data_IF_598892309623
#
_entry.id   IF_598892309623
#
_cell.length_a   1.000
_cell.length_b   1.000
_cell.length_c   1.000
_cell.angle_alpha   90.00
_cell.angle_beta   90.00
_cell.angle_gamma   90.00
#
_symmetry.space_group_name_H-M   'P 1'
#
loop_
_entity.id
_entity.type
_entity.pdbx_description
1 polymer ?
#
# COMPACT_ATOMS: atom_id res chain seq x y z
N UNK A 1 23.33 20.67 13.22
CA UNK A 1 23.10 20.54 12.15
C UNK A 1 22.95 19.39 11.24
N UNK A 2 22.41 18.82 10.60
CA UNK A 2 22.72 17.30 9.83
C UNK A 2 23.31 17.27 8.88
N UNK A 3 22.93 18.49 7.87
CA UNK A 3 23.79 19.22 6.20
C UNK A 3 25.05 19.73 6.66
N UNK A 4 25.41 20.43 7.80
CA UNK A 4 27.08 20.73 8.37
C UNK A 4 27.78 19.42 8.31
N UNK A 5 27.36 17.96 8.51
CA UNK A 5 28.47 16.82 8.69
C UNK A 5 28.03 16.32 7.38
N UNK A 6 28.00 16.57 6.52
CA UNK A 6 28.10 15.89 5.19
C UNK A 6 28.75 16.62 3.78
N UNK A 7 29.86 15.62 3.58
CA UNK A 7 30.85 15.88 2.48
C UNK A 7 30.88 15.01 1.54
N UNK A 8 31.48 16.13 0.09
CA UNK A 8 31.51 15.37 -1.20
C UNK A 8 32.95 15.09 -1.21
N UNK A 9 33.86 13.89 -0.80
CA UNK A 9 34.83 13.07 -0.35
C UNK A 9 35.18 12.26 -2.19
N UNK A 10 36.48 12.37 -2.22
CA UNK A 10 36.81 10.87 -3.27
C UNK A 10 37.04 9.46 -2.12
N UNK A 11 36.12 8.53 -2.86
CA UNK A 11 36.24 7.13 -2.85
C UNK A 11 36.55 6.15 -3.22
N UNK A 12 37.03 4.77 -2.82
CA UNK A 12 37.72 4.06 -3.13
C UNK A 12 37.57 3.57 -4.97
N UNK A 13 36.56 3.60 -5.97
CA UNK A 13 36.03 3.77 -6.61
C UNK A 13 36.47 4.94 -7.73
N UNK A 14 37.19 6.06 -7.18
CA UNK A 14 37.86 7.27 -7.90
C UNK A 14 36.97 8.27 -8.09
N UNK A 15 35.91 7.79 -7.54
CA UNK A 15 34.78 9.18 -8.18
C UNK A 15 34.46 9.80 -6.77
N UNK A 16 33.88 10.95 -6.82
CA UNK A 16 33.30 11.64 -5.79
C UNK A 16 31.58 11.81 -5.29
N UNK A 17 31.76 11.18 -3.81
CA UNK A 17 30.38 10.83 -3.67
C UNK A 17 29.95 11.50 -2.20
N UNK A 18 28.33 12.00 -1.84
CA UNK A 18 28.06 11.96 -0.32
C UNK A 18 28.61 11.19 0.21
N UNK A 19 29.23 11.47 1.29
CA UNK A 19 29.66 10.74 2.63
C UNK A 19 28.71 11.79 3.86
N UNK A 20 28.98 11.17 4.51
CA UNK A 20 28.30 10.72 5.67
C UNK A 20 29.36 10.24 7.41
N UNK A 21 29.44 11.03 8.29
CA UNK A 21 30.61 10.80 9.42
C UNK A 21 30.20 9.06 9.40
N UNK A 22 30.87 8.47 9.92
CA UNK A 22 30.63 6.47 10.01
C UNK A 22 29.84 6.36 11.55
N UNK A 23 30.02 7.24 12.23
CA UNK A 23 29.55 7.34 13.76
C UNK A 23 28.27 7.49 14.05
N UNK A 24 27.73 8.32 13.22
CA UNK A 24 26.35 8.89 12.88
C UNK A 24 25.41 7.88 12.62
N UNK A 25 25.79 6.27 11.97
CA UNK A 25 25.09 5.64 11.19
C UNK A 25 23.33 5.52 11.92
N UNK A 26 23.43 5.38 13.21
CA UNK A 26 22.49 5.04 14.13
C UNK A 26 21.23 6.32 13.56
N UNK A 27 21.78 7.51 13.73
CA UNK A 27 20.64 8.77 13.16
C UNK A 27 20.53 8.90 11.96
N UNK A 28 21.41 7.88 11.09
CA UNK A 28 20.99 7.45 9.48
C UNK A 28 19.80 6.98 9.51
N UNK A 29 19.69 5.70 10.63
CA UNK A 29 19.17 4.55 10.11
C UNK A 29 17.17 4.72 10.84
N UNK A 30 17.75 5.88 11.89
CA UNK A 30 16.59 6.63 11.76
C UNK A 30 15.76 7.36 11.40
N UNK A 31 16.10 7.67 10.14
CA UNK A 31 15.37 8.34 8.74
C UNK A 31 14.36 7.45 8.25
N UNK A 32 15.27 6.08 8.02
CA UNK A 32 14.19 5.24 7.72
C UNK A 32 13.11 4.26 8.50
N UNK A 33 13.70 4.19 9.73
CA UNK A 33 12.57 4.07 10.87
C UNK A 33 11.10 4.81 10.69
N UNK A 34 11.80 6.47 10.64
CA UNK A 34 10.66 7.68 10.42
C UNK A 34 9.93 7.03 9.57
N UNK A 35 10.44 7.61 7.79
CA UNK A 35 9.77 6.53 6.71
C UNK A 35 9.18 5.85 7.11
N UNK A 36 9.33 4.53 7.79
CA UNK A 36 8.61 3.20 7.61
C UNK A 36 7.63 3.28 8.84
N UNK A 37 7.14 4.02 9.91
CA UNK A 37 6.73 4.51 10.91
C UNK A 37 5.60 5.59 9.87
N UNK A 38 5.74 6.49 8.96
CA UNK A 38 4.96 7.51 8.39
C UNK A 38 4.40 6.13 7.52
N UNK A 39 5.14 5.25 6.44
CA UNK A 39 4.29 4.12 5.88
C UNK A 39 3.28 3.82 6.86
N UNK A 40 3.34 3.05 7.89
CA UNK A 40 2.55 2.17 8.96
C UNK A 40 1.11 2.50 8.80
N UNK A 41 1.24 4.26 9.51
CA UNK A 41 0.62 4.81 10.49
C UNK A 41 -0.26 5.86 9.76
N UNK A 42 0.14 6.27 8.82
CA UNK A 42 -0.59 7.17 7.56
C UNK A 42 -0.08 6.87 6.09
N UNK A 43 0.06 6.37 5.07
CA UNK A 43 -0.15 6.49 4.27
C UNK A 43 -0.66 4.97 3.80
N UNK A 44 -0.38 3.83 4.83
CA UNK A 44 -0.88 2.55 4.41
C UNK A 44 -1.97 2.25 5.65
N UNK A 45 -2.49 3.17 6.42
CA UNK A 45 -3.59 3.36 7.11
C UNK A 45 -4.43 2.93 6.49
N UNK A 46 -5.13 1.48 7.00
CA UNK A 46 -6.55 0.81 6.73
C UNK A 46 -7.46 1.80 5.71
N UNK A 47 -8.10 3.47 6.47
CA UNK A 47 -9.04 4.07 5.92
C UNK A 47 -8.35 4.84 4.35
N UNK A 48 -7.05 4.94 5.01
CA UNK A 48 -6.56 5.94 3.35
C UNK A 48 -6.91 5.08 2.55
N UNK A 49 -6.00 3.22 2.57
CA UNK A 49 -5.74 2.56 1.58
C UNK A 49 -7.22 2.51 0.82
N UNK A 50 -8.66 2.18 1.60
CA UNK A 50 -10.10 1.93 1.34
C UNK A 50 -10.30 2.69 0.39
N UNK A 51 -10.26 4.18 1.20
CA UNK A 51 -10.84 5.42 -0.03
C UNK A 51 -9.19 5.68 -1.34
N UNK A 52 -8.24 5.49 -1.40
CA UNK A 52 -7.19 5.55 -2.56
C UNK A 52 -7.88 4.03 -3.39
N UNK A 53 -8.13 3.03 -2.72
CA UNK A 53 -8.92 1.89 -4.10
C UNK A 53 -10.17 2.46 -4.45
N UNK A 54 -11.11 3.24 -4.09
CA UNK A 54 -12.17 3.93 -4.45
C UNK A 54 -12.03 4.80 -5.44
N UNK A 55 -11.08 5.28 -4.95
CA UNK A 55 -10.72 6.80 -6.03
C UNK A 55 -9.96 5.82 -7.28
N UNK A 56 -9.21 5.00 -6.77
CA UNK A 56 -8.40 4.37 -8.21
C UNK A 56 -9.53 3.69 -9.41
N UNK A 57 -10.61 2.68 -8.80
CA UNK A 57 -11.54 2.05 -8.98
C UNK A 57 -12.70 3.10 -9.92
N UNK A 58 -12.72 4.20 -9.27
CA UNK A 58 -13.89 5.16 -9.78
C UNK A 58 -13.00 5.95 -11.49
N UNK A 59 -11.84 6.19 -11.07
CA UNK A 59 -10.78 6.87 -12.47
C UNK A 59 -10.53 5.33 -13.57
N UNK A 60 -10.60 4.27 -12.85
CA UNK A 60 -10.46 3.49 -13.98
C UNK A 60 -11.62 3.12 -14.69
N UNK A 61 -12.53 3.03 -14.27
CA UNK A 61 -13.86 3.25 -15.13
C UNK A 61 -14.45 3.99 -15.52
N UNK A 62 -14.24 5.10 -15.38
CA UNK A 62 -14.19 6.34 -16.15
C UNK A 62 -13.15 6.46 -16.69
N UNK A 63 -12.19 5.78 -17.51
CA UNK A 63 -10.97 6.28 -18.19
C UNK A 63 -11.91 6.75 -19.32
N UNK A 64 -12.22 5.78 -20.06
CA UNK A 64 -13.17 6.06 -21.60
C UNK A 64 -14.01 7.53 -21.58
N UNK A 65 -14.18 7.81 -20.76
CA UNK A 65 -15.25 8.97 -20.66
C UNK A 65 -14.76 10.14 -20.64
N UNK A 66 -14.67 11.11 -22.11
CA UNK A 66 -14.13 12.54 -21.67
C UNK A 66 -14.82 13.11 -20.70
N UNK A 67 -14.26 13.26 -19.97
CA UNK A 67 -14.32 14.37 -18.43
C UNK A 67 -13.39 15.33 -18.38
N UNK A 68 -12.29 15.59 -19.18
CA UNK A 68 -10.85 16.38 -18.93
C UNK A 68 -11.67 17.97 -19.99
N UNK A 69 -11.41 19.41 -19.57
CA UNK A 69 -11.65 19.90 -20.62
C UNK A 69 -10.28 20.21 -21.05
N UNK A 70 -10.15 20.15 -22.36
CA UNK A 70 -9.18 20.50 -23.41
C UNK A 70 -9.52 21.78 -24.36
N UNK A 71 -9.28 23.10 -24.24
CA UNK A 71 -9.42 23.98 -25.33
C UNK A 71 -11.06 23.90 -25.63
N UNK A 72 -11.95 23.57 -26.70
CA UNK A 72 -13.69 23.77 -27.05
C UNK A 72 -13.92 22.17 -26.79
N UNK A 73 -13.28 21.12 -26.49
CA UNK A 73 -13.45 19.44 -26.01
C UNK A 73 -13.03 19.23 -25.09
N UNK A 74 -14.03 18.33 -24.79
CA UNK A 74 -13.65 17.21 -23.49
C UNK A 74 -12.93 16.04 -24.38
N UNK A 75 -11.26 15.88 -23.24
CA UNK A 75 -10.95 14.56 -23.20
C UNK A 75 -10.89 13.61 -22.35
N UNK A 76 -10.24 12.02 -22.81
CA UNK A 76 -10.73 10.97 -21.96
C UNK A 76 -8.92 11.17 -21.17
N UNK A 77 -9.04 10.75 -19.94
CA UNK A 77 -7.86 9.92 -18.92
C UNK A 77 -6.50 9.96 -19.65
N UNK A 78 -6.56 9.14 -20.47
CA UNK A 78 -5.67 8.07 -21.21
C UNK A 78 -4.89 9.35 -22.38
N UNK A 79 -6.16 10.02 -23.04
CA UNK A 79 -5.50 11.22 -23.94
C UNK A 79 -4.69 12.93 -23.48
N UNK A 80 -5.82 12.98 -21.86
CA UNK A 80 -4.65 13.85 -21.07
C UNK A 80 -3.43 13.50 -21.12
N UNK A 81 -2.97 12.43 -20.82
CA UNK A 81 -1.53 12.40 -20.40
C UNK A 81 -0.64 12.43 -21.74
N UNK A 82 -1.24 12.74 -22.84
CA UNK A 82 -0.46 12.84 -23.94
C UNK A 82 -0.09 14.88 -24.06
N UNK A 83 -0.75 15.63 -23.43
CA UNK A 83 -0.85 16.66 -23.37
C UNK A 83 -0.19 17.51 -22.48
N UNK A 84 0.59 18.10 -22.12
CA UNK A 84 0.98 19.10 -20.78
C UNK A 84 -0.35 19.76 -20.14
N UNK A 85 -0.91 20.20 -21.30
CA UNK A 85 -2.00 21.30 -21.47
C UNK A 85 -3.23 20.93 -20.75
N UNK A 86 -3.63 19.77 -21.48
CA UNK A 86 -4.82 19.04 -20.94
C UNK A 86 -4.37 18.37 -19.51
N UNK A 87 -3.59 17.79 -19.25
CA UNK A 87 -2.67 16.74 -17.84
C UNK A 87 -3.06 18.07 -16.70
N UNK A 88 -2.45 19.46 -17.16
CA UNK A 88 -2.63 20.41 -16.12
C UNK A 88 -3.77 20.50 -15.58
N UNK A 89 -5.17 20.33 -16.30
CA UNK A 89 -6.11 20.41 -15.72
C UNK A 89 -6.81 19.10 -15.31
N UNK A 90 -5.95 17.76 -14.79
CA UNK A 90 -6.37 17.06 -14.01
C UNK A 90 -5.91 17.21 -12.82
N UNK A 91 -7.00 17.48 -11.52
CA UNK A 91 -6.62 17.37 -10.47
C UNK A 91 -7.69 16.66 -9.50
N UNK A 92 -7.69 16.68 -8.60
CA UNK A 92 -8.73 16.04 -7.65
C UNK A 92 -10.10 16.84 -7.66
N UNK A 93 -10.39 17.77 -8.29
CA UNK A 93 -12.04 18.58 -8.34
C UNK A 93 -12.45 17.42 -9.80
N UNK A 94 -11.49 16.72 -10.79
CA UNK A 94 -11.89 15.39 -11.36
C UNK A 94 -12.95 14.11 -10.78
N UNK A 95 -12.88 14.18 -9.64
CA UNK A 95 -13.92 13.41 -8.87
C UNK A 95 -15.06 13.74 -8.81
N UNK A 96 -15.35 15.79 -8.48
CA UNK A 96 -16.94 15.88 -8.87
C UNK A 96 -17.27 16.05 -10.33
N UNK A 97 -16.34 16.15 -11.18
CA UNK A 97 -16.67 16.25 -12.84
C UNK A 97 -17.14 14.36 -13.09
N UNK A 98 -16.50 13.92 -12.82
CA UNK A 98 -17.01 11.57 -12.97
C UNK A 98 -18.22 12.23 -12.94
N UNK A 99 -18.81 12.50 -11.14
CA UNK A 99 -19.91 11.92 -10.70
C UNK A 99 -21.04 12.97 -11.55
N UNK A 100 -21.04 13.55 -12.24
CA UNK A 100 -21.57 14.18 -13.12
C UNK A 100 -22.01 13.86 -14.15
N UNK A 101 -21.02 13.04 -15.01
CA UNK A 101 -20.52 13.25 -16.38
C UNK A 101 -20.23 12.03 -16.91
N UNK A 102 -20.25 10.83 -15.64
CA UNK A 102 -20.05 9.16 -16.13
C UNK A 102 -21.65 8.58 -15.48
N UNK A 103 -22.11 7.99 -16.37
CA UNK A 103 -23.08 7.41 -16.30
C UNK A 103 -22.96 5.87 -15.75
N UNK A 104 -22.40 5.81 -14.60
CA UNK A 104 -22.35 4.46 -14.66
C UNK A 104 -22.43 3.80 -12.97
N UNK A 105 -23.40 2.88 -12.56
CA UNK A 105 -23.79 2.67 -11.45
C UNK A 105 -23.19 2.44 -10.24
N UNK A 106 -21.87 1.70 -10.61
CA UNK A 106 -20.95 1.55 -9.76
C UNK A 106 -20.17 2.27 -9.36
N UNK A 107 -19.79 3.50 -10.28
CA UNK A 107 -19.01 4.82 -10.31
C UNK A 107 -19.82 5.73 -9.24
N UNK A 108 -20.90 5.84 -9.40
CA UNK A 108 -21.95 6.59 -8.59
C UNK A 108 -22.29 5.96 -7.27
N UNK A 109 -22.08 4.71 -6.95
CA UNK A 109 -22.14 4.14 -5.40
C UNK A 109 -20.86 4.14 -4.91
N UNK A 110 -19.75 3.80 -5.87
CA UNK A 110 -18.23 4.17 -5.33
C UNK A 110 -18.31 5.51 -4.81
N UNK A 111 -18.65 6.54 -5.27
CA UNK A 111 -18.88 8.28 -5.12
C UNK A 111 -19.41 8.51 -3.89
N UNK A 112 -20.60 7.63 -3.97
CA UNK A 112 -21.37 8.23 -2.74
C UNK A 112 -20.59 7.38 -1.00
N UNK A 113 -20.45 6.22 -1.72
CA UNK A 113 -19.19 5.42 -0.25
C UNK A 113 -17.96 6.18 0.06
N UNK A 114 -17.61 7.19 -1.33
CA UNK A 114 -16.27 7.81 -0.59
C UNK A 114 -16.57 9.07 0.19
N UNK A 115 -17.70 9.62 -0.22
CA UNK A 115 -18.47 10.90 0.77
C UNK A 115 -18.99 10.73 1.93
N UNK A 116 -19.48 9.22 1.89
CA UNK A 116 -19.99 8.88 3.35
C UNK A 116 -18.57 7.88 4.16
N UNK A 117 -18.26 7.65 3.59
CA UNK A 117 -17.48 6.89 4.38
C UNK A 117 -17.27 5.32 5.08
N UNK A 118 -18.55 4.59 4.38
CA UNK A 118 -19.33 4.04 4.58
C UNK A 118 -18.92 2.43 4.33
N UNK A 119 -18.50 2.29 3.40
CA UNK A 119 -19.42 0.75 2.75
C UNK A 119 -18.10 0.02 2.02
N UNK A 120 -16.87 -0.05 3.03
CA UNK A 120 -15.90 -0.63 2.54
C UNK A 120 -15.10 -1.64 3.51
N UNK A 121 -15.06 -2.50 3.62
CA UNK A 121 -14.77 -3.36 4.93
C UNK A 121 -13.66 -4.18 4.39
N UNK A 122 -12.57 -3.97 4.69
CA UNK A 122 -11.44 -5.25 5.05
C UNK A 122 -11.50 -6.96 5.64
N UNK A 123 -11.57 -7.28 4.64
CA UNK A 123 -12.12 -8.92 5.12
C UNK A 123 -11.39 -9.59 5.66
N UNK A 124 -9.68 -9.49 5.53
CA UNK A 124 -9.11 -10.16 5.99
C UNK A 124 -7.56 -9.83 6.20
N UNK A 125 -6.26 -10.34 6.14
CA UNK A 125 -5.10 -10.16 5.83
C UNK A 125 -4.18 -11.91 5.69
N UNK A 126 -3.25 -11.75 4.55
CA UNK A 126 -2.80 -12.88 5.06
C UNK A 126 -0.77 -12.39 5.10
N UNK A 127 -0.02 -13.39 5.43
CA UNK A 127 1.32 -13.17 5.26
C UNK A 127 1.60 -14.28 4.17
N UNK A 128 2.17 -13.94 2.92
CA UNK A 128 2.45 -14.55 2.00
C UNK A 128 3.87 -15.26 2.28
N UNK A 129 3.71 -16.30 1.88
CA UNK A 129 4.74 -17.18 1.63
C UNK A 129 5.77 -16.66 0.24
N UNK A 130 6.83 -17.14 0.04
CA UNK A 130 7.43 -17.25 -1.24
C UNK A 130 7.11 -18.12 -2.48
N UNK A 131 5.78 -18.57 -1.95
CA UNK A 131 5.23 -19.20 -3.83
C UNK A 131 4.00 -18.18 -3.53
N UNK A 132 3.47 -17.68 -2.57
CA UNK A 132 2.33 -16.67 -2.87
C UNK A 132 2.65 -15.81 -3.43
N UNK A 133 2.09 -15.28 -4.50
CA UNK A 133 1.90 -13.49 -5.16
C UNK A 133 0.69 -13.59 -5.37
N UNK A 134 0.32 -12.19 -5.38
CA UNK A 134 -0.94 -11.39 -5.38
C UNK A 134 -1.86 -12.07 -6.48
N UNK A 135 -0.91 -12.90 -7.42
CA UNK A 135 -2.19 -12.92 -8.75
C UNK A 135 -2.78 -14.71 -8.32
N UNK A 136 -2.18 -15.67 -7.65
CA UNK A 136 -2.28 -16.93 -6.98
C UNK A 136 -3.54 -16.57 -5.90
N UNK A 137 -3.22 -15.52 -5.00
CA UNK A 137 -4.77 -15.19 -3.82
C UNK A 137 -5.60 -15.09 -4.57
N UNK A 138 -5.68 -13.92 -5.78
CA UNK A 138 -6.40 -13.61 -6.65
C UNK A 138 -7.51 -14.94 -6.97
N UNK A 139 -6.65 -15.72 -7.53
CA UNK A 139 -7.30 -16.74 -8.60
C UNK A 139 -7.79 -17.91 -7.46
N UNK A 140 -7.13 -17.78 -6.75
CA UNK A 140 -7.63 -18.95 -5.48
C UNK A 140 -9.23 -18.86 -4.91
N UNK A 141 -9.05 -17.46 -4.46
CA UNK A 141 -10.18 -16.80 -4.23
C UNK A 141 -11.83 -16.33 -5.16
N UNK A 142 -11.00 -16.11 -6.12
CA UNK A 142 -12.39 -15.89 -6.98
C UNK A 142 -12.96 -17.24 -7.71
N UNK A 143 -12.06 -18.41 -7.81
CA UNK A 143 -12.27 -19.72 -8.80
C UNK A 143 -13.22 -20.57 -6.88
N UNK A 144 -12.74 -19.93 -5.50
CA UNK A 144 -13.75 -20.37 -4.60
C UNK A 144 -15.06 -20.21 -4.69
N UNK A 145 -15.76 -18.95 -4.58
CA UNK A 145 -17.08 -18.13 -4.69
C UNK A 145 -18.06 -18.41 -6.00
N UNK A 146 -19.31 -18.91 -5.85
CA UNK A 146 -19.75 -19.14 -6.03
C UNK A 146 -20.39 -17.72 -7.57
N UNK A 147 -20.55 -16.61 -7.24
CA UNK A 147 -20.28 -15.84 -8.03
C UNK A 147 -19.46 -15.51 -8.99
N UNK A 148 -20.43 -15.27 -10.22
CA UNK A 148 -19.61 -14.89 -11.16
C UNK A 148 -19.07 -13.63 -11.02
N UNK A 149 -18.14 -13.01 -11.01
CA UNK A 149 -17.29 -11.66 -11.38
C UNK A 149 -17.34 -11.13 -9.96
N UNK A 150 -16.37 -11.50 -9.20
CA UNK A 150 -15.67 -10.52 -7.84
C UNK A 150 -14.88 -10.01 -8.37
N UNK A 151 -13.95 -10.15 -9.24
CA UNK A 151 -12.87 -10.05 -9.51
C UNK A 151 -12.16 -8.44 -9.82
N UNK A 152 -13.50 -8.19 -10.25
CA UNK A 152 -13.00 -6.35 -10.05
C UNK A 152 -13.27 -5.53 -8.46
N UNK A 153 -14.06 -6.42 -7.82
CA UNK A 153 -14.29 -6.23 -6.53
C UNK A 153 -13.64 -6.70 -5.52
N UNK A 154 -12.99 -7.58 -5.62
CA UNK A 154 -11.36 -8.47 -5.07
C UNK A 154 -10.16 -7.36 -4.99
N UNK A 155 -9.78 -6.83 -3.83
CA UNK A 155 -8.52 -5.93 -4.05
C UNK A 155 -7.99 -7.24 -3.16
N UNK A 156 -6.12 -7.43 -3.33
CA UNK A 156 -5.18 -7.34 -3.06
C UNK A 156 -4.27 -6.01 -2.48
N UNK A 157 -3.76 -5.94 -1.09
CA UNK A 157 -3.03 -4.90 -1.02
C UNK A 157 -1.63 -4.80 -0.16
N UNK A 158 -0.76 -5.47 -0.92
CA UNK A 158 0.56 -5.68 -0.02
C UNK A 158 0.74 -4.53 0.57
N UNK A 159 1.10 -4.77 2.17
CA UNK A 159 1.45 -3.66 3.06
C UNK A 159 2.72 -3.75 2.54
N UNK A 160 2.93 -2.01 2.00
CA UNK A 160 4.63 -1.47 2.14
C UNK A 160 4.84 -1.41 3.60
N UNK A 161 6.22 -1.72 3.84
CA UNK A 161 6.97 -1.31 4.84
C UNK A 161 7.52 -0.28 4.70
N UNK A 162 8.19 0.49 3.83
CA UNK A 162 9.43 1.64 3.37
C UNK A 162 10.24 0.93 3.72
N UNK A 163 10.08 0.19 3.25
CA UNK A 163 12.13 -0.43 3.44
C UNK A 163 12.15 -1.60 2.00
N UNK A 164 10.99 -1.18 0.99
CA UNK A 164 11.74 -2.11 -0.23
C UNK A 164 13.01 -1.92 -0.81
N UNK A 165 13.39 -2.79 -1.31
CA UNK A 165 14.72 -2.66 -1.49
C UNK A 165 16.00 -2.21 -0.85
N UNK A 166 15.84 -2.08 0.30
CA UNK A 166 16.73 -1.74 1.46
C UNK A 166 17.71 -2.75 0.85
N UNK A 167 18.30 -3.81 0.83
CA UNK A 167 19.70 -4.70 0.38
C UNK A 167 19.97 -4.44 -0.93
N UNK A 168 19.60 -3.07 -1.59
CA UNK A 168 20.03 -2.83 -2.95
C UNK A 168 20.82 -1.50 -2.54
N UNK A 169 20.82 -0.93 -1.26
CA UNK A 169 20.79 0.54 -0.57
C UNK A 169 22.18 0.48 -0.28
N UNK A 170 22.67 1.13 -0.54
CA UNK A 170 24.32 1.81 -0.03
C UNK A 170 25.08 2.74 -0.13
N UNK A 171 25.91 3.37 1.07
CA UNK A 171 26.24 4.65 1.12
C UNK A 171 27.43 5.04 1.51
N UNK A 172 28.01 5.96 1.07
CA UNK A 172 29.30 6.32 1.87
C UNK A 172 29.57 7.00 2.80
N UNK A 173 30.76 7.00 3.36
CA UNK A 173 30.80 7.13 4.58
C UNK A 173 32.49 7.69 4.86
N UNK A 174 33.03 8.69 5.30
CA UNK A 174 34.06 9.31 6.15
C UNK A 174 34.12 8.80 7.72
N UNK A 175 35.89 8.48 7.91
CA UNK A 175 35.98 8.42 9.37
C UNK A 175 36.63 9.52 9.54
N UNK A 176 36.78 9.74 11.09
CA UNK A 176 37.54 10.74 11.99
C UNK A 176 38.63 11.36 11.20
N UNK A 177 39.53 9.78 11.22
CA UNK A 177 40.69 9.92 10.16
C UNK A 177 41.13 10.21 8.26
N UNK A 178 40.33 10.65 8.43
CA UNK A 178 39.91 11.15 6.89
C UNK A 178 39.51 10.19 6.07
N UNK A 179 39.72 8.83 6.16
CA UNK A 179 39.43 7.57 5.26
C UNK A 179 37.78 7.82 5.10
N UNK A 180 37.57 7.33 3.90
CA UNK A 180 36.55 7.01 3.07
C UNK A 180 35.95 5.33 3.35
N UNK A 181 34.37 4.89 3.54
CA UNK A 181 34.13 3.45 3.11
C UNK A 181 32.75 3.71 2.61
N UNK A 182 32.60 2.33 2.43
CA UNK A 182 31.26 2.13 2.48
C UNK A 182 29.92 0.98 3.03
N UNK A 183 28.83 1.46 3.66
CA UNK A 183 27.95 0.90 3.92
C UNK A 183 26.90 0.18 2.59
N UNK A 184 26.77 -1.55 2.30
CA UNK A 184 26.27 -1.93 2.04
C UNK A 184 24.83 -2.61 2.41
N UNK A 185 25.54 -2.88 3.93
CA UNK A 185 25.02 -4.22 4.55
C UNK A 185 24.15 -3.30 5.58
N UNK A 186 24.74 -2.37 5.80
CA UNK A 186 24.53 -1.52 7.60
C UNK A 186 23.01 -0.35 7.18
N UNK A 187 23.69 0.38 5.82
CA UNK A 187 22.77 1.36 5.50
C UNK A 187 20.73 1.15 5.66
N UNK A 188 20.10 2.12 6.29
CA UNK A 188 18.55 1.81 5.64
C UNK A 188 18.39 0.34 6.13
N UNK A 189 18.83 -0.10 7.13
CA UNK A 189 18.49 -1.50 7.94
C UNK A 189 17.03 -1.86 8.73
N UNK A 190 16.11 -2.64 8.40
CA UNK A 190 14.75 -2.90 8.82
C UNK A 190 14.69 -3.19 10.41
N UNK A 191 13.57 -2.68 10.83
CA UNK A 191 13.46 -3.38 12.26
C UNK A 191 12.88 -4.91 12.08
N UNK A 192 12.72 -5.27 13.15
CA UNK A 192 12.57 -7.19 12.76
C UNK A 192 11.08 -7.10 12.34
N UNK A 193 10.02 -5.82 12.66
CA UNK A 193 8.67 -6.49 12.24
C UNK A 193 8.50 -5.71 10.94
N UNK A 194 9.34 -4.88 10.35
CA UNK A 194 9.42 -4.33 9.18
C UNK A 194 9.59 -5.41 7.67
N UNK A 195 10.53 -6.33 7.98
CA UNK A 195 10.48 -7.30 7.45
C UNK A 195 9.36 -8.51 7.16
N UNK A 196 8.13 -8.30 7.73
CA UNK A 196 6.96 -9.08 7.77
C UNK A 196 6.26 -8.63 6.73
N UNK A 197 6.29 -9.27 5.54
CA UNK A 197 4.96 -9.15 4.27
C UNK A 197 3.81 -9.58 5.10
N UNK A 198 2.98 -8.56 4.51
CA UNK A 198 1.89 -8.40 5.18
C UNK A 198 0.91 -8.00 3.89
N UNK A 199 -0.04 -9.50 3.44
CA UNK A 199 -1.00 -8.47 2.05
C UNK A 199 -2.19 -8.36 3.23
N UNK A 200 -3.49 -7.43 2.70
CA UNK A 200 -4.62 -6.68 3.34
C UNK A 200 -5.48 -7.43 2.19
N UNK A 201 -6.60 -7.71 2.13
CA UNK A 201 -7.47 -8.30 1.73
C UNK A 201 -9.00 -7.56 1.58
N UNK A 202 -9.32 -6.56 0.72
CA UNK A 202 -10.47 -5.90 0.68
C UNK A 202 -11.54 -6.11 -0.60
N UNK A 203 -12.91 -6.14 0.11
CA UNK A 203 -13.98 -6.49 -1.23
C UNK A 203 -14.81 -4.92 -0.60
N UNK A 204 -15.00 -4.90 -2.58
CA UNK A 204 -16.23 -3.34 -2.29
C UNK A 204 -16.96 -4.16 -2.67
N UNK A 205 -17.91 -4.13 -1.50
CA UNK A 205 -18.97 -4.75 -1.81
C UNK A 205 -20.28 -4.32 -0.50
N UNK A 206 -21.27 -3.84 -0.28
CA UNK A 206 -22.19 -4.07 0.81
C UNK A 206 -23.26 -5.27 0.68
N UNK A 207 -22.78 -5.95 -0.15
CA UNK A 207 -23.45 -7.67 0.28
C UNK A 207 -23.24 -8.54 1.36
N UNK A 208 -23.63 -8.43 1.79
CA UNK A 208 -23.02 -9.26 3.54
C UNK A 208 -23.01 -10.76 3.04
N UNK A 209 -23.82 -11.44 2.45
CA UNK A 209 -23.50 -12.79 1.76
C UNK A 209 -22.34 -12.83 1.18
N UNK A 210 -22.18 -12.30 0.34
CA UNK A 210 -21.01 -12.50 -0.74
C UNK A 210 -19.70 -11.78 0.06
N UNK A 211 -19.22 -10.81 0.79
CA UNK A 211 -18.50 -10.72 2.06
C UNK A 211 -18.33 -11.83 2.85
N UNK A 212 -19.21 -12.97 3.34
CA UNK A 212 -18.98 -14.06 4.13
C UNK A 212 -18.37 -15.32 3.42
N UNK A 213 -19.08 -15.29 1.75
CA UNK A 213 -18.37 -16.37 1.00
C UNK A 213 -17.23 -16.31 1.02
N UNK A 214 -16.58 -14.30 0.71
CA UNK A 214 -15.35 -14.51 0.53
C UNK A 214 -14.28 -14.78 1.98
N UNK A 215 -14.37 -14.48 2.56
CA UNK A 215 -14.22 -14.82 4.16
C UNK A 215 -14.13 -16.37 4.58
N UNK A 216 -14.81 -16.87 3.86
CA UNK A 216 -14.81 -18.61 3.78
C UNK A 216 -13.81 -19.30 2.61
N UNK A 217 -13.77 -18.77 1.78
CA UNK A 217 -12.56 -19.05 0.62
C UNK A 217 -11.20 -18.23 1.09
N UNK A 218 -11.00 -17.27 1.92
CA UNK A 218 -9.80 -17.07 2.31
C UNK A 218 -9.91 -18.30 3.36
N UNK A 219 -10.47 -18.25 4.13
CA UNK A 219 -10.24 -19.27 5.37
C UNK A 219 -9.64 -20.74 4.91
N UNK A 220 -10.38 -21.15 4.16
CA UNK A 220 -10.19 -22.33 3.27
C UNK A 220 -8.85 -21.97 2.38
N UNK A 221 -8.91 -21.43 1.80
CA UNK A 221 -7.29 -20.59 0.93
C UNK A 221 -6.18 -20.75 2.47
N UNK A 222 -6.41 -20.61 3.37
CA UNK A 222 -5.37 -20.64 4.44
C UNK A 222 -5.00 -21.70 5.15
N UNK A 223 -6.29 -22.40 4.85
CA UNK A 223 -5.93 -23.56 5.82
C UNK A 223 -5.70 -25.06 5.34
N UNK A 224 -5.85 -24.81 3.95
CA UNK A 224 -5.19 -26.03 2.82
C UNK A 224 -4.01 -26.08 2.63
N UNK A 225 -3.33 -24.40 2.94
CA UNK A 225 -1.66 -24.13 2.77
C UNK A 225 -0.86 -24.86 3.95
N UNK A 226 -1.91 -24.60 5.16
CA UNK A 226 -1.35 -25.33 6.80
C UNK A 226 -1.38 -26.36 6.61
N UNK A 227 -1.92 -27.29 5.87
CA UNK A 227 -1.60 -28.68 5.83
C UNK A 227 -0.81 -29.46 4.81
N UNK A 228 -0.61 -28.35 3.59
CA UNK A 228 0.42 -28.65 2.41
C UNK A 228 2.02 -28.23 3.18
N UNK A 229 2.61 -27.75 4.35
CA UNK A 229 4.08 -27.45 5.01
C UNK A 229 4.32 -26.67 6.39
N UNK A 230 4.71 -27.98 7.20
CA UNK A 230 5.78 -27.50 7.93
C UNK A 230 5.82 -26.22 8.86
N UNK A 231 4.97 -25.33 8.98
CA UNK A 231 5.35 -23.89 10.01
C UNK A 231 4.34 -24.04 11.17
N UNK A 232 4.67 -24.55 12.66
CA UNK A 232 4.01 -23.41 13.68
C UNK A 232 4.46 -22.48 13.46
N UNK A 233 3.50 -21.23 13.70
CA UNK A 233 3.68 -20.16 14.69
C UNK A 233 2.70 -19.24 14.06
N UNK A 234 1.49 -18.23 14.33
CA UNK A 234 1.12 -17.11 14.28
C UNK A 234 0.35 -16.70 12.86
N UNK A 235 -0.99 -17.33 12.71
CA UNK A 235 -1.54 -16.78 11.69
C UNK A 235 -2.67 -16.50 12.00
N UNK A 236 -3.35 -15.78 11.53
CA UNK A 236 -4.62 -15.03 11.52
C UNK A 236 -5.34 -14.07 12.66
N UNK A 237 -5.89 -13.16 12.64
CA UNK A 237 -6.57 -12.33 13.57
C UNK A 237 -7.79 -11.87 12.12
N UNK A 238 -8.71 -13.23 11.85
CA UNK A 238 -9.78 -12.49 11.18
C UNK A 238 -10.71 -11.40 12.10
N UNK A 239 -10.71 -10.56 11.18
CA UNK A 239 -11.85 -9.53 11.38
C UNK A 239 -13.62 -10.16 11.37
N UNK A 240 -13.87 -11.27 12.08
CA UNK A 240 -15.01 -11.97 12.12
C UNK A 240 -15.92 -10.94 12.51
N UNK A 241 -16.16 -9.69 12.92
CA UNK A 241 -17.47 -8.59 12.87
C UNK A 241 -17.65 -7.33 12.07
N UNK A 242 -18.11 -7.64 11.06
CA UNK A 242 -18.43 -6.27 10.29
C UNK A 242 -19.53 -5.69 10.61
N UNK A 243 -19.68 -5.41 11.68
CA UNK A 243 -21.04 -4.18 11.88
C UNK A 243 -20.42 -3.20 11.18
N UNK A 244 -20.74 -2.49 9.88
CA UNK A 244 -21.19 -1.90 9.83
C UNK A 244 -21.10 -0.35 10.11
N UNK A 245 -22.09 -0.36 10.97
CA UNK A 245 -22.87 0.53 11.47
C UNK A 245 -22.03 1.29 12.63
N UNK A 246 -21.09 0.59 12.94
CA UNK A 246 -20.78 1.49 14.21
C UNK A 246 -19.01 2.10 13.98
N UNK A 247 -19.00 3.37 13.55
CA UNK A 247 -17.51 3.40 13.03
C UNK A 247 -15.94 3.76 14.12
N UNK A 248 -16.43 2.51 14.73
CA UNK A 248 -14.68 2.27 15.67
C UNK A 248 -14.72 0.73 15.96
N UNK A 249 -13.73 0.38 14.89
CA UNK A 249 -12.92 -0.54 15.63
C UNK A 249 -11.60 0.15 16.05
N UNK A 250 -10.91 -0.21 17.43
CA UNK A 250 -9.47 -0.02 17.47
C UNK A 250 -8.76 -0.31 16.36
N UNK A 251 -7.63 -0.09 15.55
CA UNK A 251 -6.82 -0.38 14.73
C UNK A 251 -5.85 -0.67 15.45
N UNK A 252 -6.45 -2.54 15.59
CA UNK A 252 -5.48 -3.94 15.86
C UNK A 252 -4.61 -4.30 15.00
N UNK A 253 -4.35 -3.50 13.79
CA UNK A 253 -2.76 -2.80 12.97
C UNK A 253 -1.65 -2.74 14.18
N UNK A 254 -1.95 -2.27 14.95
CA UNK A 254 -0.76 -1.83 16.07
C UNK A 254 -1.25 -2.72 17.35
N UNK A 255 -0.92 -4.23 16.91
CA UNK A 255 -0.17 -5.07 18.13
C UNK A 255 0.72 -4.93 18.59
N UNK A 256 0.70 -3.95 20.18
CA UNK A 256 1.26 -3.64 20.72
C UNK A 256 3.51 -3.70 20.73
N UNK A 257 3.39 -2.47 20.64
CA UNK A 257 4.95 -1.89 20.75
C UNK A 257 5.40 -0.82 21.32
N UNK A 258 4.48 -0.33 22.25
CA UNK A 258 4.53 0.87 23.15
C UNK A 258 4.61 0.35 24.20
N UNK A 259 6.02 0.13 25.68
CA UNK A 259 5.49 0.53 26.62
C UNK A 259 5.01 1.68 27.38
N UNK A 260 3.79 1.39 27.87
CA UNK A 260 3.89 2.92 28.73
C UNK A 260 4.83 3.79 29.70
N UNK A 261 4.81 5.27 28.94
CA UNK A 261 5.85 6.02 29.67
C UNK A 261 5.50 5.94 31.24
#
# INVERSE_FOLDING_TARGET
SFLNKVHVLPCADGELHICFPKDDLETYNDLFRTRHTLFRELYYIRKNRIAAIMIKRILAKSNQNPIIRYEDRRVTLPEATQSMLAYSQLNDGILSVIKILVDDHEVQELSSCLDSMKVIGQIGYIEPTIEWNVDRIKQSIEGSVKTDNIAGHLIIDPIKSGYENHVSLSQYYYTSDGSTGQWTDKWAQPTQNASELKIRIFLVSGDRELIHEVQKALQKLITDEQRDGVYEHNYLKLLINLDISQGIYPDQDNDNLMPPL
#
